data_IF_924423187831
#
_entry.id   IF_924423187831
#
_cell.length_a   1.000
_cell.length_b   1.000
_cell.length_c   1.000
_cell.angle_alpha   90.00
_cell.angle_beta   90.00
_cell.angle_gamma   90.00
#
_symmetry.space_group_name_H-M   'P 1'
#
loop_
_entity.id
_entity.type
_entity.pdbx_description
1 polymer ?
#
# COMPACT_ATOMS: atom_id res chain seq x y z
N UNK A 1 -14.68 -3.76 -15.81
CA UNK A 1 -15.70 -2.83 -15.63
C UNK A 1 -15.70 -2.53 -14.14
N UNK A 2 -15.93 -1.61 -13.58
CA UNK A 2 -16.46 -1.37 -11.89
C UNK A 2 -18.24 -2.05 -12.01
N UNK A 3 -18.20 -2.66 -10.90
CA UNK A 3 -19.74 -3.19 -10.65
C UNK A 3 -20.51 -1.84 -10.72
N UNK A 4 -21.99 -2.12 -11.23
CA UNK A 4 -22.83 -1.01 -11.69
C UNK A 4 -23.24 -0.90 -10.58
N UNK A 5 -23.84 -1.44 -9.02
CA UNK A 5 -24.51 -1.35 -8.06
C UNK A 5 -23.38 -0.62 -7.11
N UNK A 6 -23.39 0.92 -7.06
CA UNK A 6 -22.14 1.39 -5.75
C UNK A 6 -23.56 1.89 -4.76
N UNK A 7 -23.50 1.33 -3.41
CA UNK A 7 -23.83 2.04 -2.04
C UNK A 7 -22.81 2.45 -1.43
N UNK A 8 -23.17 4.02 -0.98
CA UNK A 8 -21.90 4.07 0.68
C UNK A 8 -23.11 3.74 1.68
N UNK A 9 -22.03 2.78 2.74
CA UNK A 9 -22.47 2.61 4.39
C UNK A 9 -22.85 3.40 5.02
N UNK A 10 -23.79 4.01 6.11
CA UNK A 10 -23.12 4.95 6.99
C UNK A 10 -24.17 4.65 7.93
N UNK A 11 -23.38 5.19 9.02
CA UNK A 11 -24.34 5.37 10.28
C UNK A 11 -24.78 6.85 10.34
N UNK A 12 -24.61 7.59 9.97
CA UNK A 12 -24.61 8.90 10.16
C UNK A 12 -26.32 9.04 9.01
N UNK A 13 -27.11 9.72 9.68
CA UNK A 13 -28.49 9.72 9.18
C UNK A 13 -28.04 10.96 8.02
N UNK A 14 -28.65 10.61 7.03
CA UNK A 14 -28.67 11.45 5.69
C UNK A 14 -29.27 12.82 6.42
N UNK A 15 -30.79 12.79 7.15
CA UNK A 15 -31.90 13.88 7.61
C UNK A 15 -31.08 14.85 8.06
N UNK A 16 -30.17 14.62 8.90
CA UNK A 16 -29.01 15.49 9.57
C UNK A 16 -28.12 16.12 8.95
N UNK A 17 -28.21 16.29 7.47
CA UNK A 17 -27.47 17.08 6.63
C UNK A 17 -27.88 18.53 6.75
N UNK A 18 -26.68 19.42 6.72
CA UNK A 18 -27.02 20.57 5.88
C UNK A 18 -27.66 21.00 4.37
N UNK A 19 -28.04 21.87 3.95
CA UNK A 19 -28.52 22.49 2.70
C UNK A 19 -26.48 22.45 2.01
N UNK A 20 -25.45 22.42 2.48
CA UNK A 20 -24.34 22.00 1.85
C UNK A 20 -24.56 20.60 1.82
N UNK A 21 -24.66 19.61 2.39
CA UNK A 21 -24.39 18.08 2.60
C UNK A 21 -23.76 17.66 3.60
N UNK A 22 -23.28 19.04 4.26
CA UNK A 22 -22.24 18.49 6.07
C UNK A 22 -23.43 17.47 6.77
N UNK A 23 -22.77 16.42 7.49
CA UNK A 23 -23.65 15.95 8.26
C UNK A 23 -23.22 17.17 9.38
N UNK A 24 -24.40 17.18 9.88
CA UNK A 24 -24.32 18.32 11.77
C UNK A 24 -24.75 17.28 12.90
N UNK A 25 -25.76 16.03 12.51
CA UNK A 25 -25.60 15.45 13.29
C UNK A 25 -24.79 14.91 14.87
N UNK A 26 -24.95 14.36 15.89
CA UNK A 26 -24.44 14.36 17.00
C UNK A 26 -22.98 12.57 16.87
N UNK A 27 -23.44 11.91 15.80
CA UNK A 27 -22.69 10.65 15.52
C UNK A 27 -21.15 11.09 15.34
N UNK A 28 -20.14 10.20 16.27
CA UNK A 28 -19.00 10.41 16.23
C UNK A 28 -18.25 10.48 14.79
N UNK A 29 -17.16 10.64 14.90
CA UNK A 29 -15.84 10.60 13.44
C UNK A 29 -15.28 9.00 14.02
N UNK A 30 -15.69 8.51 15.22
CA UNK A 30 -14.27 7.37 15.49
C UNK A 30 -15.16 5.91 15.54
N UNK A 31 -14.82 4.54 15.31
CA UNK A 31 -15.21 3.28 15.46
C UNK A 31 -15.98 3.16 16.93
N UNK A 32 -17.27 2.91 17.13
CA UNK A 32 -17.57 1.64 18.52
C UNK A 32 -16.86 1.22 18.70
N UNK A 33 -16.24 0.43 17.99
CA UNK A 33 -15.96 -0.65 18.75
C UNK A 33 -17.06 -1.64 18.96
N UNK A 34 -18.10 -1.43 18.89
CA UNK A 34 -19.64 -2.34 19.52
C UNK A 34 -20.68 -2.44 18.59
N UNK A 35 -21.57 -2.26 18.37
CA UNK A 35 -22.64 -2.59 17.86
C UNK A 35 -22.81 -1.87 16.44
N UNK A 36 -22.47 -0.75 16.08
CA UNK A 36 -22.18 0.36 14.77
C UNK A 36 -21.18 -0.42 13.86
N UNK A 37 -20.01 -0.82 14.51
CA UNK A 37 -19.40 -1.85 13.84
C UNK A 37 -19.12 -3.33 13.10
N UNK A 38 -20.25 -3.89 14.48
CA UNK A 38 -20.71 -5.27 14.22
C UNK A 38 -21.65 -4.95 12.77
N UNK A 39 -22.71 -4.05 13.05
CA UNK A 39 -23.76 -3.82 11.95
C UNK A 39 -23.27 -3.50 10.35
N UNK A 40 -21.47 -2.75 10.39
CA UNK A 40 -20.83 -2.44 9.25
C UNK A 40 -20.58 -3.60 8.43
N UNK A 41 -19.81 -4.25 9.35
CA UNK A 41 -19.40 -5.65 9.17
C UNK A 41 -20.36 -6.94 8.44
N UNK A 42 -21.51 -6.75 9.68
CA UNK A 42 -22.76 -7.82 8.86
C UNK A 42 -23.15 -7.24 7.40
N UNK A 43 -23.48 -5.95 7.41
CA UNK A 43 -23.89 -5.33 5.84
C UNK A 43 -22.75 -6.01 4.93
N UNK A 44 -21.92 -5.80 5.12
CA UNK A 44 -20.60 -6.06 3.77
C UNK A 44 -20.67 -7.43 4.12
N UNK A 45 -20.39 -8.63 4.62
CA UNK A 45 -20.71 -10.22 4.88
C UNK A 45 -22.17 -10.17 3.71
N UNK A 46 -23.01 -9.75 4.69
CA UNK A 46 -24.90 -9.63 3.48
C UNK A 46 -24.41 -9.25 1.71
N UNK A 47 -23.68 -8.32 1.91
CA UNK A 47 -23.57 -7.83 0.03
C UNK A 47 -22.52 -8.89 -0.54
N UNK A 48 -21.35 -9.20 0.28
CA UNK A 48 -20.65 -10.13 -0.61
C UNK A 48 -21.49 -11.95 -0.99
N UNK A 49 -22.27 -12.05 0.25
CA UNK A 49 -23.03 -13.24 0.21
C UNK A 49 -24.05 -12.85 -0.86
N UNK A 50 -24.53 -11.70 -1.12
CA UNK A 50 -25.55 -11.58 -2.38
C UNK A 50 -24.92 -11.65 -3.69
N UNK A 51 -23.43 -11.40 -4.02
CA UNK A 51 -23.20 -11.71 -4.81
C UNK A 51 -21.98 -12.55 -4.73
N UNK A 52 -22.41 -13.68 -3.87
CA UNK A 52 -21.92 -15.06 -4.55
C UNK A 52 -20.13 -15.01 -4.08
N UNK A 53 -19.53 -14.20 -3.25
CA UNK A 53 -18.25 -13.96 -3.07
C UNK A 53 -18.08 -14.20 -1.74
N UNK A 54 -17.00 -15.43 -1.74
CA UNK A 54 -16.21 -16.22 -0.48
C UNK A 54 -14.78 -15.74 -0.16
N UNK A 55 -14.33 -14.93 -1.43
CA UNK A 55 -12.47 -14.28 -1.36
C UNK A 55 -12.68 -12.98 -1.97
N UNK A 56 -11.60 -12.56 -1.31
CA UNK A 56 -11.42 -11.30 -2.02
C UNK A 56 -10.31 -10.93 -2.27
N UNK A 57 -9.57 -10.34 -2.96
CA UNK A 57 -8.33 -9.67 -3.76
C UNK A 57 -7.89 -8.43 -2.31
N UNK A 58 -7.05 -8.81 -1.58
CA UNK A 58 -6.36 -7.27 -0.84
C UNK A 58 -6.03 -6.52 -2.49
N UNK A 59 -6.18 -4.99 -2.74
CA UNK A 59 -5.26 -3.66 -3.76
C UNK A 59 -5.29 -2.69 -2.83
N UNK A 60 -4.25 -2.30 -2.92
CA UNK A 60 -3.05 -0.95 -3.02
C UNK A 60 -3.53 -0.88 -1.28
N UNK A 61 -2.47 -1.75 -1.12
CA UNK A 61 -2.69 -2.28 0.47
C UNK A 61 -1.46 -0.30 1.27
N UNK A 62 -1.93 -0.43 2.12
CA UNK A 62 -1.15 0.68 3.02
C UNK A 62 -0.71 0.72 4.09
N UNK A 63 0.19 0.69 5.20
CA UNK A 63 0.35 0.20 6.28
C UNK A 63 0.39 1.90 7.06
N UNK A 64 0.50 2.19 8.36
CA UNK A 64 0.81 3.44 9.06
C UNK A 64 1.67 4.01 8.79
N UNK A 65 1.55 5.17 8.38
CA UNK A 65 3.11 5.74 7.95
C UNK A 65 4.03 6.56 8.56
N UNK A 66 5.14 7.20 8.73
CA UNK A 66 5.97 7.45 9.72
C UNK A 66 5.06 8.84 10.64
N UNK A 67 3.85 9.48 9.99
CA UNK A 67 2.80 10.38 10.27
C UNK A 67 1.66 9.99 10.10
N UNK A 68 1.10 9.74 11.16
CA UNK A 68 -0.32 9.73 11.56
C UNK A 68 -1.53 10.32 11.77
N UNK A 69 -1.84 10.68 10.71
CA UNK A 69 -3.24 11.31 10.34
C UNK A 69 -4.78 10.89 10.93
N UNK A 70 -4.58 9.84 10.87
CA UNK A 70 -5.55 9.17 11.95
C UNK A 70 -6.49 9.68 13.09
N UNK A 71 -7.37 9.86 13.44
CA UNK A 71 -8.20 10.15 14.78
C UNK A 71 -8.35 9.15 15.61
N UNK A 72 -7.90 7.58 15.33
CA UNK A 72 -7.72 7.34 16.52
C UNK A 72 -5.98 6.73 16.52
N UNK A 73 -5.67 6.79 17.70
CA UNK A 73 -3.77 5.82 17.77
C UNK A 73 -3.64 5.04 17.24
N UNK A 74 -2.50 4.82 16.32
CA UNK A 74 -2.49 4.00 15.51
C UNK A 74 -1.71 2.72 16.21
N UNK A 75 -2.40 1.34 16.11
CA UNK A 75 -1.62 -0.11 17.33
C UNK A 75 -0.69 -0.72 16.33
N UNK A 76 0.11 -1.16 17.33
CA UNK A 76 1.01 -2.12 17.19
C UNK A 76 0.81 -3.21 16.01
N UNK A 77 1.62 -3.30 14.93
CA UNK A 77 1.68 -4.17 14.19
C UNK A 77 0.10 -3.83 12.99
N UNK A 78 0.39 -2.60 12.98
CA UNK A 78 -1.27 -1.90 12.27
C UNK A 78 -2.35 -2.67 12.09
N UNK A 79 -2.51 -2.94 13.35
CA UNK A 79 -4.32 -3.84 13.55
C UNK A 79 -3.90 -5.01 12.40
N UNK A 80 -3.18 -5.35 11.98
CA UNK A 80 -2.99 -6.36 11.28
C UNK A 80 -2.72 -8.17 12.27
N UNK A 81 -2.33 -7.99 13.38
CA UNK A 81 -1.85 -8.61 14.00
C UNK A 81 -2.60 -9.69 14.23
N UNK A 82 -2.39 -11.28 14.39
CA UNK A 82 -2.89 -12.53 14.11
C UNK A 82 -4.07 -12.66 12.29
N UNK A 83 -3.82 -11.68 11.46
CA UNK A 83 -4.45 -11.67 10.04
C UNK A 83 -3.10 -12.17 9.43
N UNK A 84 -1.92 -11.28 10.02
CA UNK A 84 -0.52 -11.59 9.15
C UNK A 84 0.51 -11.83 10.09
N UNK A 85 1.63 -12.49 9.52
CA UNK A 85 2.45 -12.52 10.04
C UNK A 85 3.42 -10.76 10.51
N UNK A 86 4.48 -10.72 11.41
CA UNK A 86 4.64 -9.30 11.97
C UNK A 86 5.78 -8.70 10.55
N UNK A 87 6.08 -9.25 9.69
CA UNK A 87 6.81 -9.06 8.54
C UNK A 87 5.85 -9.15 7.27
N UNK A 88 4.41 -8.85 7.33
CA UNK A 88 3.51 -8.47 6.33
C UNK A 88 3.30 -9.79 5.08
N UNK A 89 4.08 -10.64 5.26
CA UNK A 89 3.75 -11.75 4.43
C UNK A 89 2.66 -11.89 4.30
N UNK A 90 1.98 -11.96 2.80
CA UNK A 90 0.82 -12.49 2.47
C UNK A 90 -0.61 -11.17 2.32
N UNK A 91 0.34 -9.67 2.86
CA UNK A 91 -0.24 -8.18 2.68
C UNK A 91 0.40 -7.94 1.80
N UNK A 92 -0.13 -8.16 0.58
CA UNK A 92 0.10 -7.31 -0.67
C UNK A 92 -0.85 -7.37 -1.65
N UNK A 93 -0.66 -6.49 -3.10
CA UNK A 93 -1.52 -6.14 -3.90
C UNK A 93 -1.11 -7.51 -4.59
N UNK A 94 -2.69 -8.05 -4.49
CA UNK A 94 -3.02 -9.35 -5.48
C UNK A 94 -3.80 -10.11 -4.54
N UNK A 95 -2.80 -10.42 -3.44
CA UNK A 95 -3.18 -10.98 -2.35
C UNK A 95 -4.60 -11.92 -2.04
N UNK A 96 -5.05 -13.15 -2.37
CA UNK A 96 -6.51 -13.53 -2.22
C UNK A 96 -6.46 -13.95 -0.66
N UNK A 97 -7.80 -13.17 0.00
CA UNK A 97 -8.26 -13.76 1.61
C UNK A 97 -9.55 -13.99 1.08
N UNK A 98 -9.95 -14.94 2.76
CA UNK A 98 -11.30 -15.48 2.42
C UNK A 98 -12.28 -13.90 3.02
N UNK A 99 -13.67 -14.17 3.17
CA UNK A 99 -14.44 -13.47 3.51
C UNK A 99 -14.07 -12.68 4.78
N UNK A 100 -13.98 -14.05 5.51
CA UNK A 100 -13.83 -13.63 6.83
C UNK A 100 -12.59 -12.82 7.50
N UNK A 101 -11.16 -13.28 6.66
CA UNK A 101 -10.19 -11.94 6.85
C UNK A 101 -10.43 -11.05 6.36
N UNK A 102 -11.49 -10.82 5.19
CA UNK A 102 -11.35 -9.45 4.75
C UNK A 102 -12.20 -8.75 5.75
N UNK A 103 -13.25 -9.30 5.94
CA UNK A 103 -14.58 -8.86 7.55
C UNK A 103 -13.25 -7.98 8.40
N UNK A 104 -12.20 -8.80 8.73
CA UNK A 104 -11.43 -8.55 10.00
C UNK A 104 -10.40 -7.14 8.94
N UNK A 105 -10.14 -7.02 8.22
CA UNK A 105 -9.27 -6.00 7.31
C UNK A 105 -10.07 -5.11 7.52
N UNK A 106 -11.83 -4.95 7.02
CA UNK A 106 -12.95 -4.09 7.24
C UNK A 106 -12.87 -3.41 8.53
N UNK A 107 -12.90 -4.16 9.50
CA UNK A 107 -12.74 -3.85 10.89
C UNK A 107 -11.72 -2.84 11.42
N UNK A 108 -10.16 -3.25 10.94
CA UNK A 108 -9.63 -2.47 11.30
C UNK A 108 -9.00 -1.56 10.16
N UNK A 109 -9.44 -1.00 9.43
CA UNK A 109 -9.56 -0.02 8.33
C UNK A 109 -10.88 1.22 9.13
N UNK A 110 -12.66 0.45 10.07
CA UNK A 110 -13.10 1.41 10.72
C UNK A 110 -12.33 1.96 11.98
N UNK A 111 -11.62 1.39 12.49
CA UNK A 111 -11.01 1.73 13.65
C UNK A 111 -9.72 2.72 13.16
N UNK A 112 -9.66 2.48 12.25
CA UNK A 112 -8.08 3.39 11.63
C UNK A 112 -6.88 2.90 12.39
N UNK A 113 -7.01 1.26 12.65
CA UNK A 113 -5.81 0.85 13.19
C UNK A 113 -4.59 1.02 12.45
N UNK A 114 -3.65 1.12 11.36
CA UNK A 114 -2.93 1.83 10.37
C UNK A 114 -3.39 1.37 9.37
N UNK A 115 -3.69 -0.16 9.06
CA UNK A 115 -3.99 -0.97 7.48
C UNK A 115 -4.74 -0.12 6.61
N UNK A 116 -4.50 -0.18 5.81
CA UNK A 116 -5.56 0.30 4.51
C UNK A 116 -5.49 -0.47 2.95
N UNK A 117 -6.83 -1.00 3.18
CA UNK A 117 -6.85 -1.21 1.01
C UNK A 117 -7.95 -0.99 0.91
N UNK A 118 -7.98 -1.70 -0.70
CA UNK A 118 -9.24 -2.32 -0.98
C UNK A 118 -9.44 -3.61 -1.76
N UNK A 119 -10.97 -4.09 -0.89
CA UNK A 119 -10.95 -6.01 -0.93
C UNK A 119 -11.75 -5.61 -2.39
N UNK A 120 -11.28 -6.42 -3.43
CA UNK A 120 -12.43 -6.95 -4.60
C UNK A 120 -12.09 -8.11 -4.93
N UNK A 121 -13.41 -8.51 -5.42
CA UNK A 121 -13.44 -9.73 -6.90
C UNK A 121 -13.54 -9.59 -7.78
N UNK A 122 -12.75 -8.85 -8.80
CA UNK A 122 -12.82 -8.66 -10.09
C UNK A 122 -13.62 -7.76 -10.44
N UNK A 123 -14.69 -7.66 -11.12
CA UNK A 123 -15.77 -6.91 -11.73
C UNK A 123 -16.86 -7.11 -10.97
N UNK A 124 -16.73 -8.12 -9.83
CA UNK A 124 -18.43 -8.56 -9.48
C UNK A 124 -18.65 -7.92 -7.74
N UNK A 125 -17.36 -7.82 -7.23
CA UNK A 125 -17.69 -7.18 -6.03
C UNK A 125 -16.30 -6.04 -5.52
N UNK A 126 -16.34 -5.06 -4.83
CA UNK A 126 -15.42 -4.43 -4.19
C UNK A 126 -16.10 -3.55 -2.93
N UNK A 127 -15.08 -3.43 -2.11
CA UNK A 127 -15.12 -2.53 -0.32
C UNK A 127 -14.32 -2.37 -0.05
N UNK A 128 -14.61 -0.65 -0.07
CA UNK A 128 -13.42 0.03 0.43
C UNK A 128 -13.79 0.86 1.55
N UNK A 129 -13.48 1.11 2.81
CA UNK A 129 -13.83 2.27 4.06
C UNK A 129 -13.19 3.73 3.30
N UNK A 130 -14.17 4.65 3.67
CA UNK A 130 -13.47 5.88 3.66
C UNK A 130 -13.02 6.45 4.95
N UNK A 131 -12.05 7.61 5.24
CA UNK A 131 -11.39 8.11 6.60
C UNK A 131 -12.35 8.45 7.22
N UNK A 132 -13.92 8.96 6.62
CA UNK A 132 -14.98 9.24 7.45
C UNK A 132 -15.69 8.05 8.40
N UNK A 133 -15.87 6.77 7.80
CA UNK A 133 -16.02 5.82 8.41
C UNK A 133 -17.27 5.56 7.54
N UNK A 134 -17.19 6.20 6.13
CA UNK A 134 -17.98 5.84 5.13
C UNK A 134 -17.61 4.25 4.45
N UNK A 135 -18.53 3.18 4.28
CA UNK A 135 -18.36 2.07 3.71
C UNK A 135 -18.44 2.19 2.33
N UNK A 136 -17.56 2.15 0.92
CA UNK A 136 -18.55 1.68 -0.11
C UNK A 136 -18.51 0.59 -0.56
N UNK A 137 -19.53 0.22 -0.79
CA UNK A 137 -19.56 -1.27 -1.61
C UNK A 137 -20.41 -1.55 -3.01
N UNK A 138 -19.62 -1.95 -3.79
CA UNK A 138 -20.29 -1.98 -4.99
C UNK A 138 -19.97 -3.16 -5.33
N UNK A 139 -21.13 -3.87 -5.99
CA UNK A 139 -21.74 -5.16 -6.47
C UNK A 139 -22.61 -5.42 -7.99
N UNK A 140 -21.96 -6.41 -8.61
CA UNK A 140 -22.98 -6.64 -9.95
C UNK A 140 -24.24 -6.93 -9.88
N UNK A 141 -24.61 -7.43 -9.04
CA UNK A 141 -26.53 -6.84 -8.19
C UNK A 141 -27.06 -6.30 -7.45
N UNK A 142 -27.90 -5.51 -7.20
CA UNK A 142 -28.85 -4.64 -6.66
C UNK A 142 -28.49 -5.17 -4.93
N UNK A 143 -28.47 -5.89 -4.38
CA UNK A 143 -28.51 -7.03 -3.39
C UNK A 143 -29.84 -6.58 -2.19
N UNK A 144 -30.89 -6.73 -3.21
CA UNK A 144 -31.83 -6.32 -1.75
C UNK A 144 -32.20 -6.63 -0.68
N UNK A 145 -31.82 -8.00 -0.67
CA UNK A 145 -31.91 -8.10 0.90
C UNK A 145 -30.60 -7.55 1.97
N UNK A 146 -29.39 -7.84 1.12
CA UNK A 146 -28.44 -6.84 1.94
C UNK A 146 -28.65 -5.38 1.81
N UNK A 147 -29.32 -4.73 1.37
CA UNK A 147 -29.68 -3.55 1.74
C UNK A 147 -30.81 -3.41 2.94
N UNK A 148 -31.80 -4.11 2.85
CA UNK A 148 -32.55 -4.46 4.07
C UNK A 148 -32.30 -4.52 4.98
N UNK A 149 -31.56 -5.55 5.25
CA UNK A 149 -30.42 -6.03 6.26
C UNK A 149 -29.72 -5.03 6.71
N UNK A 150 -29.08 -3.91 5.98
CA UNK A 150 -28.73 -2.96 6.14
C UNK A 150 -29.38 -1.70 6.86
N UNK A 151 -30.00 -1.32 6.59
CA UNK A 151 -31.40 -0.54 7.40
C UNK A 151 -31.88 -1.23 8.58
N UNK A 152 -31.88 -2.73 8.61
CA UNK A 152 -32.77 -2.90 9.83
C UNK A 152 -31.54 -3.09 10.97
N UNK A 153 -30.19 -2.79 10.61
CA UNK A 153 -29.35 -2.81 11.18
C UNK A 153 -29.05 -1.61 12.37
N UNK A 154 -29.83 -0.54 11.20
CA UNK A 154 -29.63 0.96 11.37
C UNK A 154 -28.63 1.83 11.22
N UNK A 155 -28.03 0.82 9.54
CA UNK A 155 -27.08 2.20 9.02
C UNK A 155 -27.81 2.61 7.86
N UNK A 156 -27.36 3.32 6.91
CA UNK A 156 -27.98 4.36 6.13
C UNK A 156 -27.78 3.87 4.94
N UNK A 157 -27.94 2.79 3.74
CA UNK A 157 -27.34 2.51 2.46
C UNK A 157 -27.76 4.03 0.98
N UNK A 158 -26.77 4.66 0.91
CA UNK A 158 -27.36 5.73 0.36
C UNK A 158 -26.99 4.58 -1.72
N UNK A 159 -27.28 5.29 -2.70
CA UNK A 159 -26.94 4.44 -3.62
C UNK A 159 -25.83 5.66 -4.72
N UNK A 160 -25.29 5.61 -5.21
CA UNK A 160 -24.09 6.54 -5.93
C UNK A 160 -23.92 5.95 -7.38
N UNK A 161 -23.86 6.95 -8.18
CA UNK A 161 -23.72 6.79 -9.40
C UNK A 161 -21.68 5.98 -9.61
N UNK A 162 -21.10 6.32 -8.59
CA UNK A 162 -20.17 5.54 -9.02
C UNK A 162 -19.10 5.47 -7.42
N UNK A 163 -18.22 4.97 -7.04
CA UNK A 163 -17.42 4.83 -5.85
C UNK A 163 -16.41 5.90 -5.93
N UNK A 164 -16.02 7.16 -4.82
CA UNK A 164 -14.91 7.57 -5.10
C UNK A 164 -13.68 7.11 -5.19
N UNK A 165 -13.80 5.81 -5.04
CA UNK A 165 -12.37 4.92 -4.93
C UNK A 165 -12.32 3.99 -6.27
N UNK A 166 -13.44 4.26 -7.02
CA UNK A 166 -13.18 3.23 -8.44
C UNK A 166 -12.11 3.11 -8.71
N UNK A 167 -11.40 2.07 -9.40
CA UNK A 167 -10.33 2.17 -9.58
C UNK A 167 -9.89 3.20 -10.92
N UNK A 168 -8.73 4.10 -10.36
CA UNK A 168 -8.23 4.93 -11.62
C UNK A 168 -7.26 4.66 -12.64
N UNK A 169 -7.39 3.89 -13.70
CA UNK A 169 -6.50 3.06 -14.76
C UNK A 169 -5.55 3.73 -15.52
N UNK A 170 -6.32 5.26 -15.60
CA UNK A 170 -5.99 6.49 -16.29
C UNK A 170 -4.39 7.25 -16.06
N UNK A 171 -3.79 6.98 -14.51
CA UNK A 171 -2.69 7.54 -13.95
C UNK A 171 -1.51 6.81 -14.75
N UNK A 172 -0.85 8.20 -15.21
CA UNK A 172 0.12 8.48 -16.50
C UNK A 172 1.42 7.96 -15.90
N UNK A 173 1.68 6.84 -16.43
CA UNK A 173 3.28 6.23 -15.95
C UNK A 173 3.98 4.51 -16.88
N UNK A 174 4.52 4.30 -17.13
CA UNK A 174 5.04 3.54 -17.71
C UNK A 174 4.76 2.12 -16.41
N UNK A 175 4.53 1.33 -17.13
CA UNK A 175 4.22 -0.06 -16.24
C UNK A 175 5.18 -1.50 -16.90
N UNK A 176 6.31 -1.26 -16.18
CA UNK A 176 7.49 -2.21 -16.94
C UNK A 176 7.35 -3.27 -16.05
N UNK A 177 7.23 -4.72 -16.37
CA UNK A 177 7.42 -5.96 -16.14
C UNK A 177 8.92 -6.18 -15.68
N UNK A 178 9.30 -6.97 -14.09
CA UNK A 178 10.56 -7.09 -14.00
C UNK A 178 10.91 -8.69 -14.59
N UNK A 179 10.48 -8.95 -15.94
CA UNK A 179 10.76 -9.58 -17.24
C UNK A 179 12.47 -10.56 -17.37
N UNK A 180 12.43 -11.41 -18.02
CA UNK A 180 13.99 -11.90 -18.09
C UNK A 180 14.80 -10.44 -18.89
N UNK A 181 14.41 -10.06 -19.64
CA UNK A 181 15.03 -8.65 -19.81
C UNK A 181 15.71 -7.41 -18.69
N UNK A 182 14.83 -7.33 -17.67
CA UNK A 182 14.94 -6.70 -16.72
C UNK A 182 15.76 -7.52 -15.83
N UNK A 183 16.03 -8.92 -15.67
CA UNK A 183 16.66 -9.52 -14.72
C UNK A 183 18.17 -9.97 -15.06
N UNK A 184 18.47 -9.65 -16.76
CA UNK A 184 19.33 -10.15 -17.47
C UNK A 184 20.27 -8.74 -17.46
N UNK A 185 19.68 -6.97 -17.31
CA UNK A 185 19.91 -5.99 -16.84
C UNK A 185 20.64 -5.78 -15.54
N UNK A 186 20.38 -6.17 -14.69
CA UNK A 186 20.04 -6.54 -13.49
C UNK A 186 21.17 -7.36 -13.43
N UNK A 187 21.17 -8.45 -13.67
CA UNK A 187 22.80 -9.41 -13.10
C UNK A 187 23.94 -8.53 -13.98
N UNK A 188 23.92 -7.90 -15.35
CA UNK A 188 24.79 -7.23 -15.74
C UNK A 188 25.40 -5.90 -14.49
N UNK A 189 24.22 -5.34 -13.93
CA UNK A 189 24.59 -4.00 -13.19
C UNK A 189 25.22 -4.68 -11.94
N UNK A 190 25.23 -5.81 -11.67
CA UNK A 190 25.74 -6.21 -10.20
C UNK A 190 26.94 -7.43 -10.36
N UNK A 191 27.01 -7.31 -11.92
CA UNK A 191 28.61 -7.99 -12.49
C UNK A 191 29.77 -7.14 -11.77
N UNK A 192 30.33 -6.71 -10.73
CA UNK A 192 31.46 -6.16 -10.66
C UNK A 192 31.25 -5.09 -9.40
N UNK A 193 29.67 -4.74 -9.17
CA UNK A 193 29.62 -3.92 -7.82
C UNK A 193 28.20 -4.43 -7.05
N UNK A 194 27.77 -4.32 -6.01
CA UNK A 194 26.68 -4.44 -5.28
C UNK A 194 25.77 -2.66 -6.08
N UNK A 195 24.49 -3.27 -5.71
CA UNK A 195 23.26 -2.60 -5.50
C UNK A 195 22.33 -2.84 -4.88
N UNK A 196 21.30 -1.40 -4.88
CA UNK A 196 20.81 -1.82 -3.34
C UNK A 196 18.84 -1.70 -4.19
N UNK A 197 18.30 -2.69 -3.97
CA UNK A 197 16.95 -3.08 -4.77
C UNK A 197 16.25 -2.50 -3.22
N UNK A 198 14.85 -1.93 -3.64
CA UNK A 198 13.78 -1.29 -2.78
C UNK A 198 13.04 -2.03 -3.47
N UNK A 199 12.42 -2.91 -2.84
CA UNK A 199 10.66 -3.52 -2.80
C UNK A 199 9.93 -3.12 -2.03
N UNK A 200 8.99 -1.87 -3.10
CA UNK A 200 7.98 -1.59 -2.56
C UNK A 200 7.03 -2.28 -2.85
N UNK A 201 6.53 -2.96 -1.07
CA UNK A 201 5.27 -4.50 -1.25
C UNK A 201 4.04 -3.77 -0.49
N UNK A 202 3.96 -2.96 0.05
CA UNK A 202 2.85 -1.91 -0.20
C UNK A 202 2.88 -0.49 -0.62
N UNK A 203 1.71 0.36 -0.79
CA UNK A 203 2.34 1.73 -0.89
C UNK A 203 3.17 2.65 -0.20
N UNK A 204 3.58 2.40 0.36
CA UNK A 204 4.21 3.39 1.72
C UNK A 204 4.90 2.48 2.76
N UNK A 205 5.46 1.76 2.37
CA UNK A 205 6.65 0.94 2.58
C UNK A 205 7.60 -0.04 2.09
N UNK A 206 8.87 0.26 2.42
CA UNK A 206 9.81 -0.47 1.48
C UNK A 206 10.98 -1.54 2.21
N UNK A 207 11.21 -2.77 1.43
CA UNK A 207 11.97 -3.51 2.20
C UNK A 207 13.43 -3.09 1.27
N UNK A 208 14.67 -3.59 1.84
CA UNK A 208 15.78 -2.91 1.23
C UNK A 208 16.72 -4.39 1.09
N UNK A 209 17.23 -4.26 -0.13
CA UNK A 209 18.11 -5.86 -0.53
C UNK A 209 19.07 -5.12 -0.98
N UNK A 210 20.23 -5.58 -0.43
CA UNK A 210 21.50 -5.54 -1.00
C UNK A 210 22.15 -6.13 -2.07
N UNK A 211 21.90 -6.27 -3.28
CA UNK A 211 22.45 -7.03 -4.31
C UNK A 211 23.47 -7.22 -4.55
N UNK A 212 23.98 -8.65 -4.76
CA UNK A 212 25.65 -9.13 -5.42
C UNK A 212 24.98 -10.23 -6.31
N UNK A 213 26.43 -10.12 -7.75
CA UNK A 213 25.83 -11.78 -7.88
C UNK A 213 26.12 -12.76 -7.35
N UNK A 214 26.09 -13.07 -6.46
CA UNK A 214 25.60 -14.17 -5.42
C UNK A 214 24.47 -13.93 -4.76
N UNK A 215 23.89 -13.27 -4.34
CA UNK A 215 22.32 -12.90 -3.58
C UNK A 215 21.38 -12.97 -4.40
N UNK A 216 21.37 -12.46 -5.80
CA UNK A 216 20.70 -11.91 -6.54
C UNK A 216 19.65 -13.05 -6.45
N UNK A 217 19.91 -14.38 -6.78
CA UNK A 217 18.54 -15.05 -7.18
C UNK A 217 17.85 -15.77 -5.89
N UNK A 218 18.67 -15.59 -4.25
CA UNK A 218 18.04 -15.55 -3.21
C UNK A 218 16.92 -14.21 -2.65
N UNK A 219 17.77 -13.43 -3.36
CA UNK A 219 16.42 -12.08 -2.94
C UNK A 219 15.41 -12.20 -3.56
N UNK A 220 15.67 -12.60 -5.20
CA UNK A 220 14.38 -12.97 -6.11
C UNK A 220 13.34 -13.58 -5.63
N UNK A 221 13.94 -14.67 -5.21
CA UNK A 221 12.52 -16.35 -4.66
C UNK A 221 12.03 -15.80 -3.45
N UNK A 222 12.58 -14.19 -2.73
CA UNK A 222 11.76 -13.87 -1.62
C UNK A 222 10.89 -12.68 -2.29
N UNK A 223 11.13 -11.89 -3.31
CA UNK A 223 10.27 -10.76 -3.37
C UNK A 223 9.03 -11.31 -3.14
N UNK A 224 7.81 -9.86 -3.03
CA UNK A 224 6.79 -10.46 -2.98
C UNK A 224 6.03 -9.87 -4.27
N UNK A 225 4.72 -10.86 -4.76
CA UNK A 225 4.64 -10.46 -5.56
C UNK A 225 3.87 -8.93 -5.80
N UNK A 226 3.85 -8.52 -7.16
CA UNK A 226 3.22 -7.49 -7.44
C UNK A 226 4.05 -6.06 -7.20
N UNK A 227 5.04 -5.93 -6.18
CA UNK A 227 5.76 -4.89 -5.39
C UNK A 227 6.40 -4.44 -6.59
N UNK A 228 6.67 -2.92 -6.35
CA UNK A 228 7.74 -1.98 -7.56
C UNK A 228 8.68 -2.62 -7.24
N UNK A 229 9.81 -2.31 -7.83
CA UNK A 229 11.04 -2.50 -7.52
C UNK A 229 11.75 -1.68 -8.13
N UNK A 230 12.63 -0.88 -7.03
CA UNK A 230 13.51 -0.25 -7.78
C UNK A 230 14.89 -0.13 -7.69
N UNK A 231 15.92 0.17 -8.32
CA UNK A 231 17.26 -0.72 -8.77
C UNK A 231 18.02 0.73 -7.94
N UNK A 232 18.87 0.75 -6.93
CA UNK A 232 19.84 1.81 -6.73
C UNK A 232 21.44 1.91 -6.41
N UNK A 233 22.17 2.67 -7.02
CA UNK A 233 23.80 2.47 -6.30
C UNK A 233 23.54 2.18 -5.48
N UNK A 234 24.56 1.23 -4.27
CA UNK A 234 24.98 0.95 -3.71
C UNK A 234 25.26 1.94 -2.39
N UNK A 235 24.97 1.89 -1.07
CA UNK A 235 25.51 2.83 -0.08
C UNK A 235 26.56 2.85 0.10
N UNK A 236 27.18 4.27 0.35
CA UNK A 236 28.25 5.08 0.37
C UNK A 236 28.63 4.71 1.86
N UNK A 237 30.09 4.12 2.07
CA UNK A 237 30.77 4.15 3.17
C UNK A 237 31.48 5.03 3.87
N UNK A 238 31.35 6.38 2.87
CA UNK A 238 31.56 8.05 3.05
C UNK A 238 30.74 8.16 4.03
N UNK A 239 30.02 8.20 5.43
CA UNK A 239 28.69 8.30 5.87
C UNK A 239 29.36 9.80 6.10
N UNK A 240 30.31 10.16 6.92
CA UNK A 240 30.06 11.87 6.81
C UNK A 240 29.93 12.72 5.81
N UNK A 241 30.50 12.09 4.39
CA UNK A 241 30.41 12.64 3.15
C UNK A 241 28.84 13.00 2.85
N UNK A 242 28.03 11.81 2.94
CA UNK A 242 26.72 11.74 3.04
C UNK A 242 25.81 12.72 4.21
N UNK A 243 26.76 12.67 4.75
CA UNK A 243 25.86 13.69 5.89
C UNK A 243 25.59 15.26 5.78
N UNK A 244 27.16 15.34 5.69
CA UNK A 244 27.67 16.87 4.76
C UNK A 244 26.90 17.16 3.73
N UNK A 245 26.03 16.36 2.97
CA UNK A 245 25.49 16.48 1.71
C UNK A 245 23.74 16.57 1.18
N UNK A 246 23.54 16.69 2.73
CA UNK A 246 22.19 16.36 3.04
C UNK A 246 21.39 17.72 2.93
N UNK A 247 20.11 18.09 1.98
CA UNK A 247 19.66 19.40 1.87
C UNK A 247 19.24 19.04 3.19
N UNK A 248 18.72 20.66 3.25
CA UNK A 248 17.58 20.98 4.66
C UNK A 248 16.39 20.59 4.50
N UNK A 249 16.01 19.54 3.05
CA UNK A 249 14.32 19.74 2.93
C UNK A 249 14.49 17.81 3.29
N UNK A 250 13.09 17.31 3.50
CA UNK A 250 12.30 15.97 3.73
C UNK A 250 13.57 15.19 2.66
N UNK A 251 13.93 14.06 3.04
CA UNK A 251 14.02 13.15 2.50
C UNK A 251 14.10 11.75 2.78
N UNK A 252 14.97 10.55 2.30
CA UNK A 252 14.41 9.18 2.56
C UNK A 252 16.09 9.24 2.72
N UNK A 253 16.68 8.75 3.89
CA UNK A 253 17.88 8.14 4.59
C UNK A 253 17.87 6.74 4.50
N UNK A 254 18.74 5.86 3.76
CA UNK A 254 19.20 4.40 3.43
C UNK A 254 20.14 4.30 4.42
N UNK A 255 20.42 3.54 5.49
CA UNK A 255 21.74 3.08 5.85
C UNK A 255 21.83 1.81 6.43
N UNK A 256 23.04 1.08 6.39
CA UNK A 256 23.19 -0.07 7.07
C UNK A 256 23.84 -0.33 8.33
N UNK A 257 23.47 -0.69 9.51
CA UNK A 257 23.38 -0.34 10.63
C UNK A 257 25.16 -1.81 11.17
N UNK A 258 25.51 -1.52 12.12
CA UNK A 258 26.67 -2.84 12.46
C UNK A 258 26.52 -4.08 12.07
N UNK A 259 25.46 -4.51 11.98
CA UNK A 259 24.88 -6.15 11.69
C UNK A 259 24.91 -6.36 10.37
N UNK A 260 24.87 -5.00 9.69
CA UNK A 260 24.40 -5.40 8.15
C UNK A 260 23.09 -5.68 7.68
N UNK A 261 22.44 -4.74 8.85
CA UNK A 261 20.66 -4.77 8.14
C UNK A 261 20.72 -3.67 7.56
N UNK A 262 20.36 -3.12 6.18
CA UNK A 262 19.39 -2.39 5.98
C UNK A 262 18.19 -1.65 6.17
N UNK A 263 18.10 -0.50 6.22
CA UNK A 263 16.43 0.20 6.89
C UNK A 263 16.58 1.67 6.18
N UNK A 264 15.18 2.28 6.23
CA UNK A 264 15.14 3.56 6.00
C UNK A 264 14.68 4.43 7.07
N UNK A 265 14.60 5.76 6.91
CA UNK A 265 13.76 6.71 7.51
C UNK A 265 13.22 7.83 6.85
N UNK A 266 12.03 8.23 6.64
CA UNK A 266 11.87 9.70 6.36
C UNK A 266 11.91 10.57 7.24
N UNK A 267 12.82 11.40 7.34
CA UNK A 267 12.65 12.40 8.59
C UNK A 267 13.41 14.12 8.17
N UNK A 268 13.53 14.98 8.19
CA UNK A 268 14.28 16.08 8.49
C UNK A 268 15.66 15.67 8.70
N UNK A 269 16.70 16.48 8.26
CA UNK A 269 18.04 16.76 8.55
C UNK A 269 18.69 15.94 10.38
N UNK A 270 17.87 17.22 11.17
CA UNK A 270 18.64 17.04 12.42
C UNK A 270 18.17 15.45 13.14
N UNK A 271 17.01 14.71 12.60
CA UNK A 271 16.34 13.59 13.12
C UNK A 271 17.74 12.19 12.70
N UNK A 272 18.06 12.80 11.46
CA UNK A 272 18.88 11.71 10.17
C UNK A 272 19.82 11.54 10.51
N UNK A 273 20.79 12.74 11.13
CA UNK A 273 22.35 12.54 11.69
C UNK A 273 22.01 11.80 13.14
N UNK A 274 21.24 11.93 13.90
CA UNK A 274 21.57 10.61 14.66
C UNK A 274 21.09 9.23 15.06
N UNK A 275 20.42 8.75 13.41
CA UNK A 275 20.66 7.24 12.90
C UNK A 275 22.05 7.01 12.06
N UNK A 276 22.75 7.93 11.76
CA UNK A 276 23.73 7.78 10.83
C UNK A 276 25.44 7.59 12.01
N UNK A 277 24.69 7.85 13.48
CA UNK A 277 26.28 7.91 13.94
C UNK A 277 26.57 6.26 14.28
N UNK A 278 25.57 5.70 14.00
CA UNK A 278 26.12 4.15 14.13
C UNK A 278 26.11 3.54 12.63
N UNK A 279 26.07 4.52 11.80
CA UNK A 279 25.68 3.33 9.95
C UNK A 279 27.11 2.90 9.83
N UNK A 280 27.47 2.29 8.58
CA UNK A 280 28.21 1.03 8.19
C UNK A 280 28.52 2.07 6.91
N UNK A 281 27.19 2.51 5.89
CA UNK A 281 27.06 2.93 5.15
C UNK A 281 25.99 3.63 4.93
N UNK A 282 25.64 4.53 3.58
CA UNK A 282 24.29 5.17 4.04
C UNK A 282 24.27 5.72 2.58
N UNK A 283 22.96 6.19 2.04
CA UNK A 283 23.02 7.20 1.03
C UNK A 283 21.07 8.11 1.28
N UNK A 284 20.80 9.38 1.15
CA UNK A 284 20.07 10.07 1.03
C UNK A 284 19.42 9.66 -0.40
N UNK A 285 18.28 9.71 0.04
CA UNK A 285 17.43 9.55 -1.42
C UNK A 285 16.70 10.50 -1.50
N UNK A 286 16.09 11.07 -2.53
CA UNK A 286 15.12 12.69 -2.70
C UNK A 286 13.44 11.61 -2.94
N UNK A 287 12.91 12.40 -2.02
CA UNK A 287 10.97 11.96 -1.78
C UNK A 287 10.39 12.67 -3.55
N UNK A 288 10.53 13.56 -4.09
CA UNK A 288 10.53 14.26 -4.95
C UNK A 288 10.46 13.29 -6.17
N UNK A 289 9.17 13.10 -7.01
CA UNK A 289 9.18 11.90 -7.96
C UNK A 289 10.20 12.19 -9.11
N UNK A 290 10.23 13.78 -9.45
CA UNK A 290 11.20 13.88 -10.56
C UNK A 290 12.92 13.82 -9.81
N UNK A 291 13.00 13.98 -9.33
CA UNK A 291 14.68 13.41 -8.87
C UNK A 291 14.75 12.16 -8.83
N UNK A 292 13.68 11.47 -8.17
CA UNK A 292 13.41 10.17 -7.88
C UNK A 292 13.85 9.27 -9.29
N UNK A 293 15.37 8.95 -9.59
CA UNK A 293 15.55 8.22 -10.40
C UNK A 293 16.26 7.07 -10.52
N UNK A 294 15.74 5.70 -10.38
CA UNK A 294 16.48 4.57 -10.03
C UNK A 294 17.29 3.94 -11.58
N UNK A 295 18.40 3.42 -11.04
CA UNK A 295 18.96 2.69 -12.15
C UNK A 295 18.08 1.68 -13.02
N UNK A 296 17.22 1.04 -12.39
CA UNK A 296 16.65 0.13 -13.38
C UNK A 296 14.75 0.57 -12.48
N UNK A 297 13.58 -0.02 -12.48
CA UNK A 297 12.67 0.19 -12.68
C UNK A 297 11.83 -0.85 -13.07
N UNK A 298 10.91 -1.42 -12.60
CA UNK A 298 9.99 -2.61 -12.47
C UNK A 298 8.65 -2.95 -11.90
N UNK A 299 8.31 -4.05 -12.21
CA UNK A 299 7.11 -4.25 -10.97
C UNK A 299 6.77 -5.87 -11.34
N UNK A 300 7.12 -6.70 -10.25
CA UNK A 300 6.76 -7.77 -10.04
C UNK A 300 5.94 -8.53 -10.65
N UNK A 301 5.98 -9.38 -11.56
CA UNK A 301 4.79 -10.28 -12.41
C UNK A 301 4.19 -11.19 -11.37
N UNK A 302 2.82 -11.90 -11.49
CA UNK A 302 2.47 -12.59 -10.47
C UNK A 302 2.72 -14.55 -11.10
N UNK A 303 3.18 -15.13 -10.26
CA UNK A 303 3.97 -16.14 -10.63
C UNK A 303 3.81 -17.14 -12.24
N UNK A 304 2.61 -16.67 -12.65
CA UNK A 304 2.26 -17.13 -14.17
C UNK A 304 3.03 -15.98 -15.34
N UNK A 305 3.84 -14.58 -14.49
CA UNK A 305 4.30 -14.07 -15.51
C UNK A 305 3.50 -12.82 -16.03
N UNK A 306 2.38 -12.93 -15.22
CA UNK A 306 1.30 -11.44 -16.38
C UNK A 306 1.42 -10.40 -14.98
N UNK A 307 1.77 -9.13 -15.32
CA UNK A 307 1.32 -8.01 -14.84
C UNK A 307 0.04 -7.79 -14.39
N UNK A 308 -0.17 -7.83 -13.25
CA UNK A 308 -1.26 -7.37 -12.66
C UNK A 308 -2.02 -6.72 -11.83
N UNK A 309 -0.90 -6.05 -11.32
CA UNK A 309 -0.57 -4.92 -10.55
C UNK A 309 -1.11 -3.25 -11.27
N UNK A 310 -1.41 -2.26 -10.10
CA UNK A 310 -1.81 -1.21 -10.48
C UNK A 310 -0.82 -0.03 -10.25
N UNK A 311 0.10 -0.12 -9.34
CA UNK A 311 1.36 0.73 -9.27
C UNK A 311 1.72 1.07 -10.64
N UNK A 312 2.68 2.08 -10.97
CA UNK A 312 2.74 2.62 -11.68
C UNK A 312 4.49 2.81 -11.86
N UNK A 313 5.40 2.33 -12.35
CA UNK A 313 6.81 2.34 -11.92
C UNK A 313 7.50 3.91 -12.56
N UNK A 314 8.87 4.29 -11.40
CA UNK A 314 9.55 5.89 -12.14
C UNK A 314 9.99 5.75 -13.33
N UNK A 315 10.15 6.63 -13.84
CA UNK A 315 11.09 6.99 -14.95
C UNK A 315 12.46 6.38 -14.32
N UNK A 316 13.25 5.21 -14.67
CA UNK A 316 14.70 5.23 -14.76
C UNK A 316 15.47 6.31 -15.31
N UNK A 317 16.55 6.76 -15.18
CA UNK A 317 17.11 7.41 -14.76
C UNK A 317 17.90 6.98 -16.53
N UNK A 318 18.95 7.62 -17.28
CA UNK A 318 19.47 7.36 -18.20
C UNK A 318 20.73 6.63 -18.05
N UNK A 319 20.70 4.85 -18.76
CA UNK A 319 21.77 4.13 -18.44
C UNK A 319 23.07 5.05 -18.53
N UNK A 320 23.69 4.46 -17.38
CA UNK A 320 25.40 5.02 -17.66
C UNK A 320 26.27 4.70 -18.26
N UNK A 321 25.94 4.68 -19.91
CA UNK A 321 26.90 4.23 -21.05
C UNK A 321 28.20 4.26 -20.37
N UNK A 322 28.93 3.75 -20.07
CA UNK A 322 30.13 3.16 -19.56
C UNK A 322 30.98 3.75 -20.73
N UNK A 323 31.42 5.22 -20.41
CA UNK A 323 32.32 5.87 -21.18
C UNK A 323 33.43 5.12 -20.83
N UNK A 324 34.04 4.22 -21.75
CA UNK A 324 35.71 3.83 -22.57
C UNK A 324 36.65 5.15 -22.74
N UNK A 325 37.66 5.49 -22.34
CA UNK A 325 38.42 6.26 -22.69
C UNK A 325 39.45 6.51 -21.24
#
# INVERSE_FOLDING_TARGET
MPPPFVYRITKYDPADRDEHGHYTGAEDVTSDHGPVESAYLQAVAAFAEGCGISHLAIREPQITGPVHFGVEPAVDGHGLAGLFPPDLTGFHDGAEVSLDVALELVRAMLRDNGAWCRLEAEDAFAVHVGWDQYVFVSGHGPCDSALALTRKLGLFPEPLPSSPYAADYDEPGVQRPADADFWAQLLELVAGQAALLEEVYVDNASRWHRLTEESLDSVRARLTPRARLMVWPDLSTDVDGVLAALPAEVLELVWEDVNGAITSTIADHRRLATHLAAARAAVALPLDVDSRRPLLAAVLPDADGVLRARWRTEPAGPAVSGSGG
#
